data_IF_432262804919
#
_entry.id   IF_432262804919
#
_cell.length_a   1.000
_cell.length_b   1.000
_cell.length_c   1.000
_cell.angle_alpha   90.00
_cell.angle_beta   90.00
_cell.angle_gamma   90.00
#
_symmetry.space_group_name_H-M   'P 1'
#
loop_
_entity.id
_entity.type
_entity.pdbx_description
1 polymer ?
#
# COMPACT_ATOMS: atom_id res chain seq x y z
N UNK A 1 4.85 13.68 33.14
CA UNK A 1 3.93 12.62 33.52
C UNK A 1 4.35 10.98 32.94
N UNK A 2 4.40 10.17 34.23
CA UNK A 2 4.91 9.08 34.40
C UNK A 2 4.94 8.09 33.33
N UNK A 3 5.63 7.41 32.87
CA UNK A 3 6.09 6.60 32.22
C UNK A 3 5.39 5.04 32.05
N UNK A 4 4.87 5.12 33.60
CA UNK A 4 3.93 4.11 33.95
C UNK A 4 2.43 4.17 33.05
N UNK A 5 2.24 4.78 32.49
CA UNK A 5 0.68 5.38 32.43
C UNK A 5 0.59 5.05 30.93
N UNK A 6 1.87 5.02 29.72
CA UNK A 6 1.84 4.74 28.79
C UNK A 6 1.75 3.06 28.71
N UNK A 7 2.63 2.48 29.89
CA UNK A 7 2.37 0.99 29.81
C UNK A 7 0.95 0.43 29.72
N UNK A 8 0.39 1.67 30.90
CA UNK A 8 -0.96 1.19 31.30
C UNK A 8 -2.06 1.47 30.39
N UNK A 9 -1.44 2.43 29.26
CA UNK A 9 -2.65 2.76 28.11
C UNK A 9 -2.37 1.48 27.08
N UNK A 10 -1.41 1.23 26.67
CA UNK A 10 -0.94 0.27 25.70
C UNK A 10 -1.64 -1.30 26.15
N UNK A 11 -1.86 -1.59 27.61
CA UNK A 11 -2.20 -2.52 27.83
C UNK A 11 -3.86 -2.84 28.19
N UNK A 12 -4.87 -1.68 28.45
CA UNK A 12 -6.02 -1.64 27.99
C UNK A 12 -6.42 -1.51 26.39
N UNK A 13 -5.91 -0.95 25.57
CA UNK A 13 -6.17 -1.22 24.37
C UNK A 13 -6.06 -2.96 24.02
N UNK A 14 -4.97 -3.75 24.63
CA UNK A 14 -5.22 -4.89 24.07
C UNK A 14 -6.22 -6.07 24.66
N UNK A 15 -7.27 -5.41 25.75
CA UNK A 15 -7.82 -6.18 26.58
C UNK A 15 -9.18 -5.82 25.87
N UNK A 16 -9.31 -4.50 25.23
CA UNK A 16 -11.04 -3.79 24.86
C UNK A 16 -10.68 -4.83 23.18
N UNK A 17 -10.10 -5.19 22.75
CA UNK A 17 -10.34 -5.92 21.42
C UNK A 17 -10.64 -7.20 21.69
N UNK A 18 -10.25 -8.32 22.95
CA UNK A 18 -10.96 -9.57 23.10
C UNK A 18 -12.05 -10.02 23.24
N UNK A 19 -13.13 -8.72 23.48
CA UNK A 19 -14.25 -9.06 24.35
C UNK A 19 -15.28 -8.33 23.42
N UNK A 20 -14.97 -8.40 21.98
CA UNK A 20 -15.82 -7.37 21.28
C UNK A 20 -15.95 -8.64 19.82
N UNK A 21 -15.60 -10.13 19.68
CA UNK A 21 -15.27 -11.14 19.04
C UNK A 21 -16.51 -12.05 19.02
N UNK A 22 -17.68 -10.92 19.17
CA UNK A 22 -19.08 -12.25 19.20
C UNK A 22 -20.61 -11.55 18.41
N UNK A 23 -19.92 -10.47 17.64
CA UNK A 23 -20.96 -10.01 16.74
C UNK A 23 -20.90 -10.37 15.40
N UNK A 24 -21.75 -11.31 15.03
CA UNK A 24 -21.99 -11.70 13.36
C UNK A 24 -22.00 -10.06 12.58
N UNK A 25 -21.13 -9.78 12.12
CA UNK A 25 -20.53 -8.70 11.25
C UNK A 25 -21.24 -9.13 9.90
N UNK A 26 -22.69 -8.72 9.62
CA UNK A 26 -23.45 -8.47 8.36
C UNK A 26 -22.45 -7.21 7.42
N UNK A 27 -21.84 -8.24 6.74
CA UNK A 27 -20.52 -6.93 6.20
C UNK A 27 -21.85 -5.97 4.92
N UNK A 28 -21.94 -4.94 5.89
CA UNK A 28 -22.82 -3.98 4.84
C UNK A 28 -22.15 -3.10 4.20
N UNK A 29 -22.26 -3.13 2.43
CA UNK A 29 -21.00 -2.75 1.87
C UNK A 29 -21.24 -0.87 2.20
N UNK A 30 -20.42 -0.59 2.56
CA UNK A 30 -19.29 0.62 2.45
C UNK A 30 -18.65 1.23 1.51
N UNK A 31 -19.01 1.33 0.34
CA UNK A 31 -17.74 1.70 -0.58
C UNK A 31 -17.74 3.26 -0.85
N UNK A 32 -16.48 3.92 -0.45
CA UNK A 32 -16.08 5.27 -0.46
C UNK A 32 -16.87 5.83 -1.71
N UNK A 33 -16.51 5.16 -2.84
CA UNK A 33 -16.30 5.48 -4.22
C UNK A 33 -17.55 5.65 -5.27
N UNK A 34 -18.76 5.39 -4.68
CA UNK A 34 -20.09 5.89 -5.49
C UNK A 34 -20.07 7.34 -5.96
N UNK A 35 -19.92 7.57 -7.19
CA UNK A 35 -20.65 9.56 -7.61
C UNK A 35 -22.10 9.15 -7.31
N UNK A 36 -22.51 10.05 -6.78
CA UNK A 36 -23.59 10.67 -6.49
C UNK A 36 -24.15 11.28 -7.92
N UNK A 37 -24.89 10.50 -8.76
CA UNK A 37 -25.55 10.74 -9.84
C UNK A 37 -26.96 10.97 -9.56
N UNK A 38 -27.51 12.68 -9.66
CA UNK A 38 -29.05 12.66 -10.01
C UNK A 38 -29.40 12.65 -11.41
N UNK A 39 -30.56 11.71 -11.40
CA UNK A 39 -31.22 11.66 -12.54
C UNK A 39 -32.07 12.79 -12.78
N UNK A 40 -31.80 13.46 -13.53
CA UNK A 40 -33.17 14.44 -14.10
C UNK A 40 -33.90 13.99 -15.40
N UNK A 41 -35.48 13.26 -15.04
CA UNK A 41 -35.96 13.36 -15.64
C UNK A 41 -36.55 14.39 -16.66
N UNK A 42 -36.80 14.58 -17.93
CA UNK A 42 -37.76 15.12 -18.69
C UNK A 42 -37.26 14.83 -20.47
N UNK A 43 -38.12 14.21 -21.20
CA UNK A 43 -39.05 14.20 -21.87
C UNK A 43 -39.09 14.00 -23.20
N UNK A 44 -40.14 13.26 -23.35
CA UNK A 44 -40.59 13.04 -24.82
C UNK A 44 -40.30 12.95 -25.83
N UNK A 45 -40.49 12.47 -26.88
CA UNK A 45 -41.64 12.82 -28.26
C UNK A 45 -40.04 12.34 -29.28
N UNK A 46 -39.59 11.20 -30.28
CA UNK A 46 -40.83 10.90 -31.72
C UNK A 46 -40.03 9.80 -32.05
N UNK A 47 -41.17 9.19 -32.37
CA UNK A 47 -41.30 7.76 -33.29
C UNK A 47 -40.48 8.02 -34.59
N UNK A 48 -39.26 7.48 -35.04
CA UNK A 48 -38.51 7.17 -36.08
C UNK A 48 -38.13 5.37 -36.11
N UNK A 49 -39.48 5.06 -36.51
CA UNK A 49 -39.32 3.58 -37.01
C UNK A 49 -38.23 3.17 -37.92
N UNK A 50 -36.66 2.67 -36.70
CA UNK A 50 -35.33 1.95 -37.54
C UNK A 50 -35.75 0.54 -37.33
N UNK A 51 -35.48 0.25 -38.76
CA UNK A 51 -35.56 -1.66 -39.06
C UNK A 51 -34.99 -2.14 -38.20
N UNK A 52 -35.35 -3.00 -36.94
CA UNK A 52 -34.88 -3.98 -36.14
C UNK A 52 -33.75 -5.29 -36.70
N UNK A 53 -32.89 -4.69 -36.88
CA UNK A 53 -32.01 -5.93 -37.38
C UNK A 53 -31.47 -6.62 -36.22
N UNK A 54 -32.13 -7.90 -36.24
CA UNK A 54 -32.26 -8.92 -35.06
C UNK A 54 -30.81 -9.74 -35.01
N UNK A 55 -30.08 -8.92 -34.56
CA UNK A 55 -28.34 -9.40 -33.60
C UNK A 55 -29.01 -9.74 -32.87
N UNK A 56 -29.23 -10.91 -32.28
CA UNK A 56 -29.15 -11.56 -31.17
C UNK A 56 -27.57 -11.72 -30.71
N UNK A 57 -26.98 -10.55 -30.06
CA UNK A 57 -25.80 -10.27 -29.71
C UNK A 57 -25.92 -11.81 -28.47
N UNK A 58 -24.88 -12.70 -28.34
CA UNK A 58 -25.05 -14.10 -27.67
C UNK A 58 -25.15 -13.10 -26.56
N UNK A 59 -25.45 -13.44 -25.35
CA UNK A 59 -25.12 -12.20 -24.15
C UNK A 59 -23.81 -13.78 -23.28
N UNK A 60 -22.86 -12.85 -23.49
CA UNK A 60 -21.44 -13.81 -22.63
C UNK A 60 -22.40 -14.50 -20.96
N UNK A 61 -22.02 -15.53 -20.59
CA UNK A 61 -22.07 -16.02 -19.48
C UNK A 61 -21.05 -15.31 -18.55
N UNK A 62 -21.49 -15.77 -17.47
CA UNK A 62 -20.07 -14.84 -16.11
C UNK A 62 -19.20 -15.54 -16.66
N UNK A 63 -18.76 -16.88 -16.51
CA UNK A 63 -17.66 -17.64 -16.80
C UNK A 63 -17.01 -16.82 -17.76
N UNK A 64 -17.62 -16.77 -19.28
CA UNK A 64 -16.97 -16.06 -20.27
C UNK A 64 -16.86 -14.73 -20.14
N UNK A 65 -17.84 -13.82 -19.79
CA UNK A 65 -17.31 -12.39 -19.29
C UNK A 65 -16.10 -12.36 -18.38
N UNK A 66 -15.91 -13.49 -17.36
CA UNK A 66 -14.73 -13.45 -16.40
C UNK A 66 -13.10 -13.85 -17.55
N UNK A 67 -13.55 -14.50 -17.96
CA UNK A 67 -12.10 -15.17 -19.23
C UNK A 67 -11.88 -14.09 -20.02
N UNK A 68 -12.88 -13.36 -20.77
CA UNK A 68 -12.43 -12.02 -21.14
C UNK A 68 -11.50 -10.94 -20.53
N UNK A 69 -12.07 -10.48 -19.52
CA UNK A 69 -11.75 -9.81 -18.38
C UNK A 69 -10.39 -9.86 -18.18
N UNK A 70 -9.90 -11.11 -17.69
CA UNK A 70 -8.56 -11.62 -17.50
C UNK A 70 -7.64 -11.45 -18.56
N UNK A 71 -8.09 -11.97 -19.82
CA UNK A 71 -7.00 -11.37 -21.08
C UNK A 71 -7.19 -9.93 -20.82
N UNK A 72 -8.08 -9.03 -20.97
CA UNK A 72 -8.05 -7.67 -20.88
C UNK A 72 -7.13 -7.31 -20.07
N UNK A 73 -7.30 -7.20 -18.79
CA UNK A 73 -6.00 -7.10 -17.65
C UNK A 73 -4.85 -7.56 -17.97
N UNK A 74 -4.18 -8.53 -18.21
CA UNK A 74 -3.27 -9.05 -19.32
C UNK A 74 -2.56 -8.37 -20.03
N UNK A 75 -3.64 -8.07 -21.03
CA UNK A 75 -2.92 -6.52 -22.34
C UNK A 75 -2.40 -5.70 -21.69
N UNK A 76 -3.23 -4.97 -20.88
CA UNK A 76 -3.23 -3.62 -19.73
C UNK A 76 -1.84 -4.27 -19.08
N UNK A 77 -1.20 -5.28 -17.91
CA UNK A 77 -0.63 -5.89 -17.66
C UNK A 77 1.10 -5.73 -18.81
N UNK A 78 0.84 -5.98 -20.04
CA UNK A 78 1.64 -6.21 -21.06
C UNK A 78 2.09 -4.86 -21.83
N UNK A 79 1.40 -3.65 -21.38
CA UNK A 79 1.79 -2.25 -21.73
C UNK A 79 2.78 -1.93 -20.27
N UNK A 80 2.95 -2.62 -19.85
CA UNK A 80 4.18 -2.18 -18.63
C UNK A 80 5.11 -2.98 -18.30
N UNK A 81 6.02 -3.19 -18.99
CA UNK A 81 6.71 -4.51 -19.44
C UNK A 81 8.23 -4.77 -17.80
N UNK A 82 7.99 -3.36 -17.30
CA UNK A 82 8.98 -3.21 -16.01
C UNK A 82 8.07 -3.93 -14.65
N UNK A 83 6.99 -4.67 -14.80
CA UNK A 83 6.24 -4.97 -13.74
C UNK A 83 6.03 -6.43 -14.41
N UNK A 84 6.54 -6.59 -14.96
CA UNK A 84 6.74 -8.65 -15.34
C UNK A 84 7.65 -9.32 -14.12
N UNK A 85 8.25 -8.84 -13.88
CA UNK A 85 9.24 -9.43 -12.86
C UNK A 85 8.31 -9.65 -11.32
N UNK A 86 7.75 -8.95 -11.29
CA UNK A 86 6.89 -8.69 -9.75
C UNK A 86 5.81 -9.43 -10.26
N UNK A 87 5.02 -10.00 -10.99
CA UNK A 87 4.00 -10.37 -11.35
C UNK A 87 4.28 -11.91 -11.37
N UNK A 88 5.75 -12.33 -12.31
CA UNK A 88 5.73 -13.42 -12.03
C UNK A 88 6.36 -14.03 -10.81
N UNK A 89 7.38 -13.30 -9.81
CA UNK A 89 7.79 -13.66 -9.18
C UNK A 89 6.22 -14.09 -8.11
N UNK A 90 5.48 -13.68 -8.03
CA UNK A 90 4.04 -13.33 -7.42
C UNK A 90 3.60 -14.79 -7.62
N UNK A 91 3.13 -15.07 -9.08
CA UNK A 91 2.53 -16.29 -9.49
C UNK A 91 3.60 -17.59 -8.96
N UNK A 92 4.80 -17.41 -9.51
CA UNK A 92 5.73 -18.24 -8.81
C UNK A 92 5.27 -18.59 -7.27
N UNK A 93 5.87 -17.57 -6.25
CA UNK A 93 5.99 -17.05 -5.05
C UNK A 93 4.73 -18.04 -3.78
N UNK A 94 3.40 -17.32 -4.27
CA UNK A 94 2.08 -17.08 -4.32
C UNK A 94 1.14 -17.36 -5.11
N UNK A 95 1.14 -18.43 -5.18
CA UNK A 95 0.23 -19.31 -6.28
C UNK A 95 -1.25 -18.97 -6.38
N UNK A 96 -1.61 -19.29 -4.71
CA UNK A 96 -3.05 -18.52 -4.52
C UNK A 96 -3.46 -17.68 -4.02
N UNK A 97 -2.33 -16.85 -3.35
CA UNK A 97 -3.00 -15.08 -3.74
C UNK A 97 -2.80 -14.46 -4.98
N UNK A 98 -1.41 -14.65 -5.70
CA UNK A 98 -1.76 -14.41 -7.24
C UNK A 98 -3.60 -15.16 -7.70
N UNK A 99 -3.61 -15.87 -7.41
CA UNK A 99 -5.05 -16.56 -8.47
C UNK A 99 -6.27 -16.11 -7.78
N UNK A 100 -6.09 -15.53 -6.28
CA UNK A 100 -7.21 -14.55 -5.64
C UNK A 100 -7.43 -12.96 -6.36
N UNK A 101 -6.36 -12.53 -6.13
CA UNK A 101 -6.06 -11.06 -6.47
C UNK A 101 -6.36 -10.88 -7.99
N UNK A 102 -5.98 -11.77 -9.07
CA UNK A 102 -6.36 -11.79 -10.27
C UNK A 102 -7.99 -11.87 -10.18
N UNK A 103 -8.84 -12.66 -9.46
CA UNK A 103 -10.40 -13.10 -9.34
C UNK A 103 -10.76 -11.59 -9.06
N UNK A 104 -10.17 -10.98 -8.10
CA UNK A 104 -10.72 -9.69 -7.41
C UNK A 104 -10.95 -8.63 -8.77
N UNK A 105 -9.65 -8.43 -9.45
CA UNK A 105 -9.95 -7.99 -10.43
C UNK A 105 -10.57 -8.04 -11.94
N UNK A 106 -10.95 -9.46 -11.78
CA UNK A 106 -11.72 -9.51 -12.92
C UNK A 106 -13.64 -9.05 -12.41
N UNK A 107 -13.49 -10.06 -11.38
CA UNK A 107 -14.57 -9.38 -10.28
C UNK A 107 -15.49 -8.01 -10.55
N UNK A 108 -14.14 -7.29 -10.07
CA UNK A 108 -14.47 -6.07 -10.30
C UNK A 108 -14.70 -5.41 -11.44
N UNK A 109 -14.14 -5.45 -12.43
CA UNK A 109 -14.84 -5.37 -13.86
C UNK A 109 -15.84 -6.47 -14.21
N UNK A 110 -16.32 -7.13 -14.31
CA UNK A 110 -17.29 -8.14 -14.47
C UNK A 110 -18.71 -7.03 -13.07
N UNK A 111 -18.44 -6.48 -12.46
CA UNK A 111 -19.40 -5.82 -11.97
C UNK A 111 -19.58 -4.68 -11.87
N UNK A 112 -18.81 -3.85 -13.40
CA UNK A 112 -18.71 -2.58 -13.72
C UNK A 112 -17.72 -2.15 -13.18
N UNK A 113 -16.63 -1.80 -13.02
CA UNK A 113 -15.65 -1.09 -12.67
C UNK A 113 -14.90 -0.99 -13.77
N UNK A 114 -14.53 -0.11 -14.22
CA UNK A 114 -13.34 -0.06 -15.80
C UNK A 114 -11.93 -0.91 -15.44
N UNK A 115 -11.52 -1.09 -16.50
CA UNK A 115 -10.26 -1.66 -16.99
C UNK A 115 -9.11 -0.58 -16.07
N UNK A 116 -8.30 -0.91 -15.30
CA UNK A 116 -7.75 0.32 -14.54
C UNK A 116 -6.36 0.04 -15.14
N UNK A 117 -4.90 1.06 -14.74
CA UNK A 117 -3.95 1.33 -15.51
C UNK A 117 -3.11 -0.04 -15.09
N UNK A 118 -2.11 -0.40 -15.81
CA UNK A 118 -0.91 -1.54 -14.67
C UNK A 118 -0.56 -0.88 -13.60
N UNK A 119 -0.42 -0.06 -13.47
CA UNK A 119 -0.07 1.02 -12.02
C UNK A 119 -0.86 0.76 -11.05
N UNK A 120 -2.13 0.75 -11.42
CA UNK A 120 -3.27 0.46 -10.31
C UNK A 120 -3.04 -1.16 -10.15
N UNK A 121 -3.02 -1.72 -10.91
CA UNK A 121 -3.02 -2.86 -11.01
C UNK A 121 -1.82 -3.75 -9.52
N UNK A 122 -0.74 -2.99 -10.01
CA UNK A 122 0.48 -3.33 -9.30
C UNK A 122 0.37 -3.40 -7.94
N UNK A 123 -0.18 -2.00 -7.97
CA UNK A 123 -0.34 -1.37 -5.85
C UNK A 123 -1.46 -2.38 -5.24
N UNK A 124 -2.24 -2.81 -6.34
CA UNK A 124 -3.40 -3.70 -5.75
C UNK A 124 -2.52 -5.39 -5.48
N UNK A 125 -2.17 -5.43 -6.26
CA UNK A 125 -1.77 -6.61 -6.14
C UNK A 125 -0.91 -6.59 -4.99
N UNK A 126 0.03 -5.68 -4.64
CA UNK A 126 0.96 -5.61 -3.50
C UNK A 126 0.30 -5.51 -2.44
N UNK A 127 -0.94 -4.52 -2.36
CA UNK A 127 -1.79 -4.14 -0.57
C UNK A 127 -2.54 -5.76 -1.02
N UNK A 128 -2.58 -6.27 -1.80
CA UNK A 128 -3.31 -7.51 -1.55
C UNK A 128 -2.42 -9.16 -1.02
N UNK A 129 -1.06 -8.71 -1.14
CA UNK A 129 0.02 -9.29 -0.76
C UNK A 129 0.32 -9.28 0.96
N UNK A 130 0.27 -7.76 0.67
CA UNK A 130 0.72 -7.52 1.96
C UNK A 130 -0.27 -8.21 2.65
N UNK A 131 -1.75 -7.32 2.78
CA UNK A 131 -2.62 -8.07 3.73
C UNK A 131 -2.71 -9.83 3.94
N UNK A 132 -2.43 -10.43 3.49
CA UNK A 132 -2.06 -12.07 3.42
C UNK A 132 -0.67 -12.25 4.01
N UNK A 133 0.48 -11.89 3.99
CA UNK A 133 1.86 -12.57 3.50
C UNK A 133 2.73 -11.15 4.17
N UNK A 134 2.20 -10.08 4.27
CA UNK A 134 2.99 -8.79 4.55
C UNK A 134 4.25 -9.10 5.66
N UNK A 135 3.60 -9.89 6.66
CA UNK A 135 4.03 -10.32 7.92
C UNK A 135 5.29 -11.28 8.11
N UNK A 136 5.30 -11.87 6.97
CA UNK A 136 6.57 -12.35 6.48
C UNK A 136 7.91 -11.79 6.62
N UNK A 137 7.68 -10.54 5.80
CA UNK A 137 8.74 -9.55 5.79
C UNK A 137 9.72 -9.07 6.61
N UNK A 138 9.06 -8.92 7.91
CA UNK A 138 9.95 -8.94 9.20
C UNK A 138 10.94 -9.79 9.71
N UNK A 139 10.75 -10.90 8.76
CA UNK A 139 11.39 -12.51 8.82
C UNK A 139 12.57 -11.97 7.95
N UNK A 140 12.87 -11.32 7.00
CA UNK A 140 13.27 -11.34 6.18
C UNK A 140 15.03 -11.10 6.72
N UNK A 141 16.20 -11.46 5.79
CA UNK A 141 17.75 -11.01 6.00
C UNK A 141 17.68 -9.29 6.23
N UNK A 142 18.82 -9.05 7.06
CA UNK A 142 18.61 -7.68 6.92
C UNK A 142 19.26 -6.70 5.70
N UNK A 143 20.06 -7.78 4.91
CA UNK A 143 19.86 -6.97 3.10
C UNK A 143 18.97 -6.79 2.20
N UNK A 144 18.04 -7.64 2.80
CA UNK A 144 16.63 -7.67 1.94
C UNK A 144 15.41 -6.45 2.80
N UNK A 145 15.66 -6.26 4.00
CA UNK A 145 14.91 -5.41 4.54
C UNK A 145 15.74 -3.94 4.19
N UNK A 146 16.97 -4.15 4.18
CA UNK A 146 17.79 -2.70 3.91
C UNK A 146 17.44 -2.48 2.02
N UNK A 147 17.13 -3.29 1.84
CA UNK A 147 16.61 -2.82 -0.11
C UNK A 147 15.70 -2.38 -0.28
N UNK A 148 14.47 -2.98 0.65
CA UNK A 148 12.57 -1.79 1.24
C UNK A 148 13.07 -0.71 0.98
N UNK A 149 13.86 -0.62 2.39
CA UNK A 149 13.84 1.13 2.83
C UNK A 149 14.97 1.95 1.48
N UNK A 150 15.90 1.07 1.01
CA UNK A 150 16.94 2.15 -0.02
C UNK A 150 15.68 2.66 -1.02
N UNK A 151 14.52 1.52 -1.66
CA UNK A 151 14.02 1.91 -2.59
C UNK A 151 12.84 2.71 -2.27
N UNK A 152 12.58 2.84 -1.20
CA UNK A 152 11.18 3.32 -0.03
C UNK A 152 12.14 5.32 -0.31
N UNK A 153 13.04 5.03 0.13
CA UNK A 153 13.64 6.30 0.30
C UNK A 153 14.06 7.22 -0.95
N UNK A 154 14.24 6.24 -2.14
CA UNK A 154 14.65 6.32 -3.54
C UNK A 154 13.11 7.29 -4.04
N UNK A 155 12.56 6.68 -4.23
CA UNK A 155 11.13 6.89 -4.17
C UNK A 155 10.67 8.33 -3.61
N UNK A 156 10.73 8.27 -2.37
CA UNK A 156 10.12 9.42 -1.97
C UNK A 156 10.84 10.92 -2.43
N UNK A 157 12.57 10.22 -2.33
CA UNK A 157 13.13 11.82 -2.54
C UNK A 157 12.49 11.74 -4.53
N UNK A 158 12.57 11.28 -5.20
CA UNK A 158 11.91 11.40 -6.57
C UNK A 158 10.56 12.20 -6.61
N UNK A 159 9.70 11.48 -6.06
CA UNK A 159 8.40 11.82 -5.10
C UNK A 159 8.58 13.75 -4.67
N UNK A 160 9.63 14.13 -3.73
CA UNK A 160 10.05 15.66 -3.02
C UNK A 160 10.33 16.36 -4.44
N UNK A 161 11.11 15.79 -5.20
CA UNK A 161 11.30 16.27 -6.77
C UNK A 161 10.29 16.76 -7.33
N UNK A 162 9.36 16.56 -7.07
CA UNK A 162 7.90 16.51 -8.23
C UNK A 162 7.43 17.32 -7.93
N UNK A 163 7.04 16.91 -6.39
CA UNK A 163 5.74 17.76 -5.61
C UNK A 163 5.98 17.25 -3.97
N UNK A 164 6.31 17.90 -3.26
CA UNK A 164 5.99 18.04 -1.64
C UNK A 164 4.43 17.48 -1.00
N UNK A 165 3.89 17.61 -1.49
CA UNK A 165 2.17 17.16 -1.23
C UNK A 165 2.10 15.54 -1.89
N UNK A 166 2.37 15.47 -2.80
CA UNK A 166 2.77 13.50 -3.29
C UNK A 166 3.82 13.15 -2.11
N UNK A 167 4.72 13.53 -2.12
CA UNK A 167 5.99 13.34 -0.93
C UNK A 167 5.08 12.95 0.21
N UNK A 168 4.83 13.65 0.79
CA UNK A 168 4.12 13.83 2.00
C UNK A 168 2.96 12.43 1.83
N UNK A 169 1.69 12.82 1.33
CA UNK A 169 1.11 11.62 0.70
C UNK A 169 1.59 10.19 1.09
N UNK A 170 2.87 9.82 -0.14
CA UNK A 170 3.31 8.67 0.23
C UNK A 170 3.77 8.30 1.36
N UNK A 171 3.90 9.04 2.62
CA UNK A 171 4.72 8.89 3.62
C UNK A 171 3.36 8.00 4.81
N UNK A 172 2.20 9.03 4.46
CA UNK A 172 1.15 8.74 5.35
C UNK A 172 0.70 7.15 4.23
N UNK A 173 1.17 6.63 3.35
CA UNK A 173 1.23 5.67 2.70
C UNK A 173 -0.35 5.80 1.90
N UNK A 174 -0.64 7.08 1.56
CA UNK A 174 -1.73 7.41 0.29
C UNK A 174 -1.14 6.85 -0.97
N UNK A 175 -2.10 6.34 -1.65
CA UNK A 175 -1.98 6.18 -3.03
C UNK A 175 -3.22 7.21 -3.93
N UNK A 176 -2.46 8.06 -4.55
CA UNK A 176 -3.31 9.61 -4.67
C UNK A 176 -3.70 8.95 -6.25
N UNK A 177 -4.29 9.38 -7.08
CA UNK A 177 -4.40 9.52 -8.71
C UNK A 177 -3.19 10.35 -9.54
N UNK A 178 -2.62 11.26 -8.16
CA UNK A 178 -1.26 11.68 -8.65
C UNK A 178 -0.10 10.91 -8.57
N UNK A 179 -0.12 9.93 -7.66
CA UNK A 179 0.69 8.72 -7.48
C UNK A 179 1.15 7.83 -8.51
N UNK A 180 -0.15 7.84 -9.42
CA UNK A 180 -0.49 6.55 -10.60
C UNK A 180 -0.14 7.75 -11.84
N UNK A 181 -0.12 8.69 -11.65
CA UNK A 181 0.42 9.39 -12.43
C UNK A 181 1.96 9.32 -12.85
N UNK A 182 2.74 9.67 -11.27
CA UNK A 182 4.02 9.73 -11.06
C UNK A 182 4.76 8.10 -11.20
N UNK A 183 3.49 7.39 -10.92
CA UNK A 183 4.09 5.67 -11.39
C UNK A 183 3.98 5.37 -12.44
N UNK A 184 3.35 5.75 -13.32
CA UNK A 184 3.51 5.79 -14.86
C UNK A 184 4.47 6.27 -15.64
N UNK A 185 5.00 7.32 -15.09
CA UNK A 185 6.20 8.30 -15.65
C UNK A 185 7.63 7.52 -14.95
N UNK A 186 7.95 6.80 -14.12
CA UNK A 186 8.38 6.55 -13.07
C UNK A 186 8.90 4.73 -13.16
N UNK A 187 8.23 4.18 -14.00
CA UNK A 187 7.51 2.81 -13.75
C UNK A 187 8.98 1.69 -13.26
N UNK A 188 9.97 2.07 -13.35
CA UNK A 188 11.49 1.56 -13.25
C UNK A 188 11.54 1.27 -12.18
N UNK A 189 11.25 2.57 -11.53
CA UNK A 189 11.77 2.96 -9.92
C UNK A 189 10.75 2.46 -8.84
N UNK A 190 9.41 2.19 -9.42
CA UNK A 190 8.06 2.07 -8.80
C UNK A 190 8.51 0.16 -8.90
N UNK A 191 8.59 0.03 -9.93
CA UNK A 191 8.77 -1.82 -10.30
C UNK A 191 9.79 -2.34 -9.11
N UNK A 192 10.96 -1.46 -9.17
CA UNK A 192 12.12 -1.80 -8.25
C UNK A 192 11.42 -2.03 -7.05
N UNK A 193 10.93 -0.91 -6.22
CA UNK A 193 10.42 -0.34 -4.93
C UNK A 193 9.36 -2.02 -4.46
N UNK A 194 7.99 -2.38 -5.45
CA UNK A 194 7.27 -3.31 -5.24
C UNK A 194 7.80 -4.47 -5.36
N UNK A 195 8.70 -4.74 -6.21
CA UNK A 195 9.89 -6.08 -6.21
C UNK A 195 10.43 -6.26 -4.82
N UNK A 196 11.17 -5.17 -4.47
CA UNK A 196 11.83 -5.02 -2.98
C UNK A 196 10.95 -5.54 -1.82
N UNK A 197 9.61 -4.92 -2.31
CA UNK A 197 8.66 -5.27 -1.11
C UNK A 197 8.09 -6.92 -1.14
N UNK A 198 8.12 -7.10 -2.40
CA UNK A 198 7.79 -8.81 -2.64
C UNK A 198 9.09 -9.86 -2.26
N UNK A 199 10.06 -9.18 -2.54
CA UNK A 199 11.28 -10.48 -1.86
C UNK A 199 11.65 -10.20 -0.97
N UNK A 200 11.25 -9.40 0.02
CA UNK A 200 11.27 -9.09 1.97
C UNK A 200 10.29 -10.26 1.72
N UNK A 201 9.01 -10.37 1.35
CA UNK A 201 8.11 -11.39 1.89
C UNK A 201 8.58 -12.88 1.42
N UNK A 202 9.12 -12.91 -0.07
CA UNK A 202 9.56 -14.15 -0.09
C UNK A 202 10.86 -15.00 0.78
N UNK A 203 11.60 -13.85 1.42
CA UNK A 203 13.11 -13.99 1.47
C UNK A 203 12.67 -14.32 3.38
N UNK A 204 11.36 -13.55 3.99
CA UNK A 204 11.02 -13.51 5.59
C UNK A 204 10.57 -15.22 5.44
N UNK A 205 9.92 -15.70 4.58
CA UNK A 205 9.07 -17.06 4.49
C UNK A 205 10.12 -17.87 4.79
N UNK A 206 11.01 -17.82 3.83
CA UNK A 206 12.59 -18.72 3.90
C UNK A 206 13.36 -18.72 4.87
N UNK A 207 13.78 -17.40 5.13
CA UNK A 207 15.00 -17.01 5.76
C UNK A 207 14.28 -17.48 7.22
N UNK A 208 13.04 -17.10 7.71
CA UNK A 208 12.24 -17.07 9.49
C UNK A 208 13.46 -16.51 10.63
N UNK A 209 13.75 -15.31 10.14
CA UNK A 209 15.01 -14.35 11.10
C UNK A 209 14.14 -14.00 12.34
N UNK A 210 14.07 -14.69 12.83
CA UNK A 210 13.36 -14.25 14.19
C UNK A 210 14.04 -12.72 14.82
N UNK A 211 13.52 -11.43 15.23
CA UNK A 211 13.83 -10.29 15.87
C UNK A 211 13.06 -10.17 17.00
N UNK A 212 14.09 -9.79 18.03
CA UNK A 212 13.34 -8.90 19.61
C UNK A 212 12.37 -7.08 18.24
N UNK A 213 11.50 -7.11 19.38
CA UNK A 213 10.93 -5.80 18.81
C UNK A 213 12.01 -5.15 19.39
N UNK A 214 11.85 -3.56 18.76
CA UNK A 214 12.51 -2.67 19.42
C UNK A 214 11.61 -1.47 20.74
N UNK A 215 12.80 -1.32 21.65
CA UNK A 215 12.79 -1.48 22.78
C UNK A 215 12.66 0.27 23.34
N UNK A 216 12.15 0.84 24.03
CA UNK A 216 12.21 2.00 24.64
C UNK A 216 13.67 2.58 24.56
N UNK A 217 14.59 2.22 24.82
CA UNK A 217 16.26 2.58 24.45
C UNK A 217 16.49 3.03 22.99
N UNK A 218 15.81 2.00 21.55
CA UNK A 218 16.26 1.80 20.57
C UNK A 218 15.36 2.92 19.91
N UNK A 219 14.19 3.32 20.49
CA UNK A 219 13.46 4.49 20.49
C UNK A 219 13.84 5.44 20.77
N UNK A 220 14.34 5.87 21.39
CA UNK A 220 15.93 6.74 22.23
C UNK A 220 16.43 7.48 21.46
N UNK A 221 17.38 6.13 20.83
CA UNK A 221 18.48 6.55 20.21
C UNK A 221 18.20 6.82 18.80
N UNK A 222 17.30 6.26 17.97
CA UNK A 222 16.09 6.86 17.22
C UNK A 222 15.84 8.64 17.33
N UNK A 223 15.05 8.78 18.32
CA UNK A 223 14.51 9.96 18.56
C UNK A 223 15.67 11.02 18.80
N UNK A 224 16.75 10.73 19.34
CA UNK A 224 18.47 11.12 19.65
C UNK A 224 18.82 12.21 17.92
N UNK A 225 19.43 10.39 17.31
CA UNK A 225 19.23 11.04 15.68
C UNK A 225 18.90 11.49 15.45
N UNK A 226 17.38 11.58 15.17
CA UNK A 226 16.31 12.93 14.06
C UNK A 226 16.87 14.02 14.60
N UNK A 227 16.90 14.52 16.49
CA UNK A 227 17.13 15.71 16.71
C UNK A 227 18.80 15.87 16.42
N UNK A 228 19.60 15.47 16.47
CA UNK A 228 20.90 16.03 15.86
C UNK A 228 20.69 16.07 14.12
N UNK A 229 19.84 15.80 13.41
CA UNK A 229 19.34 16.04 12.14
C UNK A 229 18.54 17.36 12.05
N UNK A 230 18.28 18.08 13.68
CA UNK A 230 17.18 19.44 13.36
C UNK A 230 15.97 18.83 13.28
N UNK A 231 15.53 17.82 13.32
CA UNK A 231 13.92 17.87 13.62
C UNK A 231 13.39 18.20 14.74
N UNK A 232 12.26 19.16 14.90
CA UNK A 232 11.51 19.25 15.81
C UNK A 232 10.83 18.34 16.83
N UNK A 233 10.12 18.56 17.64
CA UNK A 233 9.15 17.57 18.31
C UNK A 233 7.72 17.31 17.49
N UNK A 234 7.37 18.19 17.05
CA UNK A 234 6.48 17.66 16.15
C UNK A 234 6.19 16.98 14.78
N UNK A 235 7.59 17.06 14.08
CA UNK A 235 8.30 16.24 13.34
C UNK A 235 8.35 14.92 13.60
N UNK A 236 8.96 14.72 14.36
CA UNK A 236 9.68 13.36 15.42
C UNK A 236 8.27 12.83 15.48
N UNK A 237 7.47 13.36 16.64
CA UNK A 237 6.07 12.45 17.14
C UNK A 237 5.19 12.27 15.81
N UNK A 238 5.08 13.10 14.65
CA UNK A 238 4.57 12.83 13.47
C UNK A 238 5.29 11.55 12.54
N UNK A 239 6.53 11.37 12.66
CA UNK A 239 7.20 10.34 12.30
C UNK A 239 7.49 8.71 12.98
N UNK A 240 7.56 8.77 14.32
CA UNK A 240 7.30 8.09 15.56
C UNK A 240 6.06 7.17 15.80
N UNK A 241 5.37 8.64 15.89
CA UNK A 241 3.91 8.13 16.44
C UNK A 241 2.65 7.87 15.99
N UNK A 242 3.07 8.71 14.49
CA UNK A 242 2.13 8.38 13.56
C UNK A 242 0.68 9.40 14.37
N UNK A 243 1.50 10.96 14.83
CA UNK A 243 0.38 11.68 15.55
C UNK A 243 0.34 12.66 14.43
N UNK A 244 -0.76 13.19 14.01
CA UNK A 244 -0.92 14.25 12.83
C UNK A 244 -1.12 15.66 14.20
N UNK A 245 0.35 16.46 14.12
CA UNK A 245 0.46 18.00 14.92
C UNK A 245 -0.96 18.89 14.56
N UNK A 246 -0.86 19.43 15.80
CA UNK A 246 -2.15 20.57 15.82
C UNK A 246 -1.01 22.17 16.00
N UNK A 247 -0.82 22.74 15.10
CA UNK A 247 -1.31 23.08 13.66
C UNK A 247 -0.93 21.74 12.83
N UNK A 248 -1.46 21.07 11.90
CA UNK A 248 -0.93 20.42 10.78
C UNK A 248 0.16 21.33 10.22
N UNK A 249 1.24 19.94 9.95
CA UNK A 249 2.40 20.61 9.10
C UNK A 249 1.90 20.40 7.78
N UNK A 250 3.13 22.05 7.26
CA UNK A 250 3.15 21.69 5.61
C UNK A 250 3.66 20.52 5.37
N UNK A 251 3.21 20.25 4.09
CA UNK A 251 3.51 19.32 2.69
C UNK A 251 5.14 19.50 3.12
N UNK A 252 5.52 20.33 2.77
CA UNK A 252 7.50 20.49 2.76
C UNK A 252 7.95 20.43 3.79
N UNK A 253 7.44 20.54 4.75
CA UNK A 253 7.76 20.30 6.23
C UNK A 253 8.01 18.52 6.49
N UNK A 254 6.34 17.75 6.13
CA UNK A 254 6.44 16.81 6.62
C UNK A 254 7.58 15.67 5.65
N UNK A 255 7.44 16.03 4.20
CA UNK A 255 8.03 15.53 3.26
C UNK A 255 10.00 15.29 3.10
N UNK A 256 10.54 16.48 4.03
CA UNK A 256 11.66 17.11 4.11
C UNK A 256 12.01 15.79 5.93
N UNK A 257 10.77 16.01 6.66
CA UNK A 257 11.18 15.26 7.77
C UNK A 257 11.23 13.93 7.48
N UNK A 258 10.49 13.58 6.30
CA UNK A 258 10.46 11.67 6.25
C UNK A 258 11.65 11.09 5.40
N UNK A 259 12.25 12.19 4.35
CA UNK A 259 13.81 11.99 3.67
C UNK A 259 14.79 12.12 5.09
N UNK A 260 14.82 13.10 5.97
CA UNK A 260 15.91 13.01 7.22
C UNK A 260 15.60 11.61 7.63
N UNK A 261 14.69 11.01 8.20
CA UNK A 261 14.08 10.17 8.80
C UNK A 261 14.65 8.68 8.05
N UNK A 262 14.62 8.62 6.80
CA UNK A 262 15.49 7.47 5.96
C UNK A 262 16.84 7.59 6.08
N UNK A 263 17.45 8.17 6.22
CA UNK A 263 18.58 8.74 6.31
C UNK A 263 19.15 8.28 7.64
N UNK A 264 18.38 9.08 8.50
CA UNK A 264 18.64 8.58 9.93
C UNK A 264 18.78 7.03 10.44
N UNK A 265 17.47 6.26 9.73
CA UNK A 265 17.78 4.97 9.61
C UNK A 265 18.48 4.19 8.63
N UNK A 266 19.26 4.46 8.03
CA UNK A 266 20.45 3.98 6.89
C UNK A 266 21.63 3.99 7.98
N UNK A 267 21.52 5.20 8.59
CA UNK A 267 23.07 5.03 9.51
C UNK A 267 23.08 4.47 10.75
N UNK A 268 21.65 4.03 11.35
CA UNK A 268 21.90 3.23 12.21
C UNK A 268 22.66 2.00 12.35
N UNK A 269 22.93 1.80 13.91
CA UNK A 269 23.76 0.48 13.68
C UNK A 269 22.70 -1.01 13.66
N UNK A 270 23.69 -1.46 12.71
CA UNK A 270 23.09 -2.57 12.10
C UNK A 270 21.80 -3.55 12.88
N UNK A 271 22.09 -4.14 14.09
CA UNK A 271 21.50 -4.47 15.14
C UNK A 271 19.64 -3.57 14.56
N UNK A 272 20.33 -2.49 15.53
CA UNK A 272 18.91 -1.32 15.68
C UNK A 272 18.22 -1.16 14.70
N UNK A 273 18.78 -0.68 13.09
CA UNK A 273 18.21 -0.86 12.03
C UNK A 273 17.25 -1.90 11.69
N UNK A 274 18.42 -3.21 11.74
CA UNK A 274 17.36 -4.47 11.42
C UNK A 274 15.70 -4.45 12.35
N UNK A 275 15.87 -3.85 13.54
CA UNK A 275 14.54 -3.83 14.57
C UNK A 275 13.76 -3.13 13.97
N UNK A 276 13.96 -1.97 13.85
CA UNK A 276 13.08 -0.77 13.14
C UNK A 276 12.27 -1.30 11.76
N UNK A 277 13.49 -1.55 10.62
CA UNK A 277 12.69 -1.85 9.74
C UNK A 277 11.63 -3.44 9.85
N UNK A 278 11.89 -4.41 10.46
CA UNK A 278 10.94 -5.42 10.63
C UNK A 278 9.94 -4.94 11.30
N UNK A 279 9.66 -3.48 12.71
CA UNK A 279 8.98 -3.61 13.31
C UNK A 279 7.82 -2.91 12.10
N UNK A 280 8.76 -1.86 11.16
CA UNK A 280 7.71 -1.27 10.13
C UNK A 280 6.89 -1.96 9.01
N UNK A 281 7.60 -3.08 8.76
CA UNK A 281 7.14 -4.00 7.06
C UNK A 281 5.74 -4.55 8.53
N UNK A 282 5.79 -4.93 9.94
CA UNK A 282 5.25 -5.59 10.59
C UNK A 282 4.11 -4.44 10.49
N UNK A 283 3.88 -3.61 10.74
CA UNK A 283 2.99 -2.19 10.78
C UNK A 283 2.24 -1.84 9.45
N UNK A 284 3.05 -2.26 8.18
CA UNK A 284 2.37 -1.82 6.96
C UNK A 284 1.50 -3.18 6.57
N UNK A 285 2.08 -4.53 7.31
CA UNK A 285 0.95 -5.74 6.90
C UNK A 285 -0.40 -5.31 7.40
N UNK A 286 -0.64 -4.52 8.34
CA UNK A 286 -1.95 -4.57 8.74
C UNK A 286 -2.77 -3.07 8.38
N UNK A 287 -2.21 -2.30 7.62
CA UNK A 287 -2.86 -1.21 7.03
C UNK A 287 -3.34 -1.63 5.70
#
# INVERSE_FOLDING_TARGET
>A
MSRLRIILLLLAFIVLTVLAATAVITFQDSNPWTPSGKSRTAGSGTTHATRAVDGKAKQLTTNQRLAVTRVLIQEQLANAPEYSTFFEQLKTSFPAANQRIFDGFADGVSKGSRIETADLYLAQALSGLRASHGILAANASPEALEKVFELRAATLRALASQDPKLCADFLYGATSRDFFKFSAANRKLVASMMEADLNAIINGRTSKIERQAPNAEDFGKLEEALRERKLEKPEIEMLLDMRDPDPPLADKTVCKAGQIYYDVLRALPDDLKARIYALSLKLLART
#
